data_IF_287818420408
#
_entry.id   IF_287818420408
#
_cell.length_a   1.000
_cell.length_b   1.000
_cell.length_c   1.000
_cell.angle_alpha   90.00
_cell.angle_beta   90.00
_cell.angle_gamma   90.00
#
_symmetry.space_group_name_H-M   'P 1'
#
loop_
_entity.id
_entity.type
_entity.pdbx_description
1 polymer ?
#
# COMPACT_ATOMS: atom_id res chain seq x y z
N UNK A 1 26.08 -29.44 57.99
CA UNK A 1 26.23 -30.21 56.66
C UNK A 1 26.70 -29.59 55.73
N UNK A 2 28.52 -29.17 55.48
CA UNK A 2 29.72 -29.84 55.67
C UNK A 2 31.08 -28.62 55.03
N UNK A 3 32.01 -28.52 56.04
CA UNK A 3 33.35 -27.77 55.26
C UNK A 3 34.37 -28.79 55.13
N UNK A 4 34.81 -28.88 53.99
CA UNK A 4 35.70 -29.28 53.26
C UNK A 4 36.34 -29.27 51.99
N UNK A 5 37.09 -28.34 51.33
CA UNK A 5 38.93 -28.50 50.98
C UNK A 5 39.46 -29.27 50.43
N UNK A 6 39.93 -28.04 49.34
CA UNK A 6 41.30 -28.53 48.13
C UNK A 6 41.87 -29.77 48.28
N UNK A 7 42.01 -30.14 46.92
CA UNK A 7 43.03 -30.36 46.23
C UNK A 7 44.00 -30.05 45.38
N UNK A 8 44.98 -29.82 44.91
CA UNK A 8 45.77 -29.17 44.02
C UNK A 8 46.60 -30.22 43.55
N UNK A 9 46.46 -29.55 41.56
CA UNK A 9 47.35 -29.95 41.07
C UNK A 9 47.51 -29.48 39.91
N UNK A 10 47.62 -28.50 39.38
CA UNK A 10 48.91 -28.10 38.84
C UNK A 10 49.50 -28.82 37.52
N UNK A 11 49.61 -27.93 36.20
CA UNK A 11 50.29 -27.95 35.10
C UNK A 11 49.89 -26.86 34.28
N UNK A 12 50.72 -26.10 34.02
CA UNK A 12 51.36 -25.63 33.19
C UNK A 12 51.49 -25.58 32.09
N UNK A 13 51.48 -25.08 31.22
CA UNK A 13 52.15 -24.42 30.04
C UNK A 13 51.61 -24.52 29.22
N UNK A 14 51.18 -23.25 28.62
CA UNK A 14 51.32 -22.77 26.90
C UNK A 14 50.72 -21.18 26.93
N UNK A 15 51.78 -20.36 27.01
CA UNK A 15 51.71 -19.12 26.45
C UNK A 15 51.26 -18.79 25.27
N UNK A 16 50.13 -18.38 24.58
CA UNK A 16 50.25 -18.20 23.37
C UNK A 16 49.70 -16.55 22.97
N UNK A 17 50.70 -15.48 23.76
CA UNK A 17 50.25 -13.97 23.14
C UNK A 17 50.83 -14.11 21.50
N UNK A 18 49.81 -13.82 20.41
CA UNK A 18 49.53 -12.93 20.02
C UNK A 18 48.69 -12.15 19.63
N UNK A 19 48.08 -11.06 19.75
CA UNK A 19 48.08 -9.95 19.32
C UNK A 19 46.93 -9.39 18.31
N UNK A 20 46.14 -9.46 18.24
CA UNK A 20 44.61 -9.32 16.82
C UNK A 20 43.55 -9.44 17.09
N UNK A 21 43.04 -8.56 18.89
CA UNK A 21 41.81 -7.60 18.73
C UNK A 21 41.55 -6.25 18.25
N UNK A 22 41.89 -6.01 16.74
CA UNK A 22 41.29 -5.38 15.85
C UNK A 22 39.96 -5.15 16.27
N UNK A 23 39.79 -4.13 16.90
CA UNK A 23 38.43 -2.73 17.02
C UNK A 23 38.33 -2.76 15.84
N UNK A 24 37.94 -3.11 14.81
CA UNK A 24 36.71 -2.90 13.98
C UNK A 24 35.82 -1.76 14.26
N UNK A 25 36.23 -0.64 14.52
CA UNK A 25 35.71 0.88 14.60
C UNK A 25 35.14 0.63 13.06
N UNK A 26 33.87 0.47 12.59
CA UNK A 26 33.23 0.64 11.32
C UNK A 26 32.44 -0.62 10.98
N UNK A 27 32.26 -0.83 12.13
CA UNK A 27 30.01 -1.60 11.64
C UNK A 27 29.53 -0.42 11.23
N UNK A 28 29.64 -0.66 9.85
CA UNK A 28 27.94 0.02 9.46
C UNK A 28 26.65 -0.94 9.45
N UNK A 29 26.10 0.03 10.24
CA UNK A 29 24.60 -0.76 10.85
C UNK A 29 24.02 -1.40 9.53
N UNK A 30 23.52 -2.79 10.13
CA UNK A 30 23.74 -4.01 8.54
C UNK A 30 22.24 -2.65 7.90
N UNK A 31 22.07 -2.84 6.72
CA UNK A 31 21.07 -2.02 5.97
C UNK A 31 20.03 -2.94 5.79
N UNK A 32 18.46 -2.91 6.53
CA UNK A 32 17.74 -3.98 6.36
C UNK A 32 17.49 -4.19 5.15
N UNK A 33 17.25 -5.60 4.71
CA UNK A 33 17.14 -6.24 3.50
C UNK A 33 15.65 -5.31 3.04
N UNK A 34 15.33 -4.56 1.70
CA UNK A 34 14.74 -3.86 1.04
C UNK A 34 13.40 -4.89 1.06
N UNK A 35 12.37 -4.06 1.36
CA UNK A 35 10.88 -4.63 1.44
C UNK A 35 10.46 -5.74 0.49
N UNK A 36 9.93 -6.49 0.40
CA UNK A 36 9.46 -7.38 -0.44
C UNK A 36 8.44 -6.56 -1.83
N UNK A 37 8.79 -6.71 -2.55
CA UNK A 37 7.76 -6.56 -3.76
C UNK A 37 5.84 -7.18 -3.69
N UNK A 38 5.37 -6.18 -3.77
CA UNK A 38 3.93 -6.57 -3.63
C UNK A 38 3.58 -7.17 -5.05
N UNK A 39 4.04 -7.31 -5.75
CA UNK A 39 4.17 -8.15 -7.20
C UNK A 39 4.59 -9.53 -6.95
N UNK A 40 5.15 -10.02 -5.76
CA UNK A 40 5.36 -11.24 -5.55
C UNK A 40 4.14 -12.19 -5.23
N UNK A 41 3.62 -11.42 -4.64
CA UNK A 41 2.40 -12.04 -4.00
C UNK A 41 1.03 -11.85 -5.07
N UNK A 42 1.21 -11.75 -6.85
CA UNK A 42 0.43 -12.08 -7.81
C UNK A 42 0.76 -13.07 -8.64
N UNK A 43 -0.21 -13.43 -9.00
CA UNK A 43 -0.22 -14.61 -10.25
C UNK A 43 0.52 -14.36 -11.26
N UNK A 44 0.33 -15.70 -11.87
CA UNK A 44 1.85 -15.12 -13.42
C UNK A 44 0.95 -14.17 -14.57
N UNK A 45 -0.54 -13.86 -14.64
CA UNK A 45 -1.18 -13.26 -15.65
C UNK A 45 -0.33 -11.47 -14.84
N UNK A 46 -0.77 -11.26 -13.53
CA UNK A 46 -0.75 -10.20 -13.06
C UNK A 46 0.48 -9.60 -12.84
N UNK A 47 1.68 -10.71 -12.93
CA UNK A 47 3.32 -10.49 -12.88
C UNK A 47 3.47 -9.81 -14.35
N UNK A 48 2.98 -10.34 -15.49
CA UNK A 48 3.33 -10.10 -17.07
C UNK A 48 2.68 -8.67 -17.15
N UNK A 49 1.50 -8.73 -16.22
CA UNK A 49 1.11 -6.99 -16.62
C UNK A 49 1.68 -5.78 -15.91
N UNK A 50 2.21 -6.07 -14.98
CA UNK A 50 3.28 -5.38 -13.80
C UNK A 50 4.31 -5.21 -14.42
N UNK A 51 4.87 -6.33 -15.08
CA UNK A 51 6.41 -5.89 -15.88
C UNK A 51 5.83 -4.50 -17.25
N UNK A 52 4.74 -4.84 -17.86
CA UNK A 52 4.06 -3.93 -19.36
C UNK A 52 4.05 -2.47 -18.44
N UNK A 53 3.60 -2.59 -17.28
CA UNK A 53 2.81 -1.31 -16.22
C UNK A 53 3.68 -0.78 -16.04
N UNK A 54 5.23 -1.29 -15.73
CA UNK A 54 6.72 -0.68 -15.07
C UNK A 54 7.29 -0.22 -16.53
N UNK A 55 7.15 -0.83 -17.61
CA UNK A 55 7.71 -0.30 -18.93
C UNK A 55 7.41 1.05 -19.29
N UNK A 56 6.16 1.25 -19.18
CA UNK A 56 4.94 2.44 -19.40
C UNK A 56 5.43 3.53 -18.28
N UNK A 57 5.33 3.12 -16.97
CA UNK A 57 5.78 3.81 -15.98
C UNK A 57 7.33 4.31 -16.14
N UNK A 58 8.16 4.10 -16.46
CA UNK A 58 9.54 4.59 -16.89
C UNK A 58 9.92 6.05 -16.27
N UNK A 59 10.99 6.22 -15.55
CA UNK A 59 11.73 5.57 -15.10
C UNK A 59 11.39 4.58 -13.36
N UNK A 60 10.42 5.07 -13.15
CA UNK A 60 9.84 3.98 -11.99
C UNK A 60 8.81 2.84 -11.81
N UNK A 61 9.44 2.20 -11.69
CA UNK A 61 8.41 1.07 -11.60
C UNK A 61 7.45 0.73 -10.50
N UNK A 62 6.82 0.10 -9.95
CA UNK A 62 5.89 -0.23 -8.60
C UNK A 62 6.66 0.07 -7.70
N UNK A 63 7.67 -0.75 -7.04
CA UNK A 63 7.92 -1.22 -6.20
C UNK A 63 9.39 0.48 -5.89
N UNK A 64 10.12 1.22 -6.54
CA UNK A 64 9.87 2.39 -6.46
C UNK A 64 8.87 3.41 -6.03
N UNK A 65 7.22 3.16 -6.68
CA UNK A 65 6.55 3.90 -6.70
C UNK A 65 6.12 3.69 -5.21
N UNK A 66 5.52 2.57 -4.67
CA UNK A 66 5.61 2.07 -3.23
C UNK A 66 5.90 2.46 -2.33
N UNK A 67 7.28 2.63 -2.61
CA UNK A 67 8.75 2.65 -1.23
C UNK A 67 8.65 4.68 -1.47
N UNK A 68 8.53 5.17 -2.44
CA UNK A 68 8.56 6.68 -2.37
C UNK A 68 6.57 7.29 -1.50
N UNK A 69 5.62 7.07 -1.46
CA UNK A 69 4.84 6.67 -1.86
C UNK A 69 3.63 6.40 -0.37
N UNK A 70 4.15 4.98 -0.35
CA UNK A 70 3.00 4.44 0.95
C UNK A 70 4.37 3.88 1.98
N UNK A 71 4.59 4.84 2.25
CA UNK A 71 5.12 4.72 3.78
C UNK A 71 5.09 3.40 4.89
N UNK A 72 4.15 3.31 5.11
CA UNK A 72 3.22 2.01 5.73
C UNK A 72 2.58 0.81 4.79
N UNK A 73 2.84 0.80 3.65
CA UNK A 73 2.18 0.03 2.74
C UNK A 73 0.37 -0.37 3.74
N UNK A 74 0.18 0.65 3.69
CA UNK A 74 -1.28 1.00 3.99
C UNK A 74 -2.17 1.62 2.48
N UNK A 75 -3.13 1.60 2.38
CA UNK A 75 -4.23 1.77 1.09
C UNK A 75 -4.81 2.07 1.78
N UNK A 76 -5.93 2.97 1.38
CA UNK A 76 -7.45 2.89 1.57
C UNK A 76 -8.23 3.91 0.57
N UNK A 77 -9.28 3.84 0.26
CA UNK A 77 -10.09 3.84 -0.60
C UNK A 77 -11.25 4.55 -0.24
N UNK A 78 -12.50 5.01 -1.06
CA UNK A 78 -13.53 5.40 -0.76
C UNK A 78 -14.55 5.10 -1.46
N UNK A 79 -15.97 5.27 -0.70
CA UNK A 79 -17.08 4.41 -1.45
C UNK A 79 -18.25 5.48 -0.94
N UNK A 80 -19.45 5.60 -2.01
CA UNK A 80 -20.73 5.78 -0.97
C UNK A 80 -21.19 4.80 -0.24
N UNK A 81 -21.73 5.27 1.06
CA UNK A 81 -22.68 4.83 1.87
C UNK A 81 -23.59 3.66 1.12
N UNK A 82 -24.23 4.04 -0.09
CA UNK A 82 -24.97 3.80 -0.72
C UNK A 82 -24.41 2.32 -1.85
N UNK A 83 -23.41 2.43 -2.24
CA UNK A 83 -22.14 1.79 -2.85
C UNK A 83 -21.69 0.38 -2.39
N UNK A 84 -21.39 0.71 -1.16
CA UNK A 84 -21.58 0.02 0.25
C UNK A 84 -22.25 -1.05 -0.10
N UNK A 85 -23.59 -0.63 0.22
CA UNK A 85 -24.42 -1.05 0.92
C UNK A 85 -24.87 -2.29 -0.23
N UNK A 86 -25.07 -1.57 -1.53
CA UNK A 86 -25.34 -2.76 -2.56
C UNK A 86 -24.20 -3.57 -3.32
N UNK A 87 -23.19 -2.75 -3.08
CA UNK A 87 -22.24 -3.89 -3.54
C UNK A 87 -21.43 -4.81 -2.84
N UNK A 88 -21.35 -4.57 -1.69
CA UNK A 88 -20.51 -5.63 -1.15
C UNK A 88 -21.11 -5.83 -0.53
N UNK A 89 -21.85 -5.53 1.06
CA UNK A 89 -23.15 -5.96 1.90
C UNK A 89 -24.41 -6.85 1.59
N UNK A 90 -25.11 -6.53 0.08
CA UNK A 90 -25.77 -6.91 -0.61
C UNK A 90 -25.92 -8.10 -1.12
N UNK A 91 -24.64 -8.16 -1.69
CA UNK A 91 -24.03 -9.44 -2.41
C UNK A 91 -23.30 -10.01 -1.58
N UNK A 92 -22.57 -9.94 -0.52
CA UNK A 92 -21.80 -10.32 0.48
C UNK A 92 -20.58 -10.99 -0.35
N UNK A 93 -20.22 -9.86 -0.78
CA UNK A 93 -18.85 -9.81 -1.76
C UNK A 93 -17.63 -10.42 -0.77
N UNK A 94 -16.69 -10.93 -1.45
CA UNK A 94 -15.79 -11.44 -0.98
C UNK A 94 -14.38 -10.58 -1.30
N UNK A 95 -14.25 -9.83 -2.22
CA UNK A 95 -13.68 -9.09 -2.38
C UNK A 95 -14.14 -7.72 -3.10
N UNK A 96 -13.16 -6.45 -2.88
CA UNK A 96 -13.52 -4.93 -3.11
C UNK A 96 -13.05 -4.55 -4.44
N UNK A 97 -13.60 -4.19 -5.22
CA UNK A 97 -13.42 -3.45 -6.53
C UNK A 97 -14.57 -3.74 -8.12
N UNK A 98 -14.32 -3.37 -8.85
CA UNK A 98 -14.71 -3.65 -10.17
C UNK A 98 -14.27 -5.30 -10.40
N UNK A 99 -14.86 -6.44 -10.53
CA UNK A 99 -15.07 -7.66 -10.58
C UNK A 99 -15.60 -8.48 -11.86
N UNK A 100 -14.30 -9.11 -12.67
CA UNK A 100 -14.67 -9.87 -13.82
C UNK A 100 -14.34 -11.20 -13.58
N UNK A 101 -14.57 -12.38 -14.75
CA UNK A 101 -14.41 -13.72 -14.15
C UNK A 101 -12.91 -14.09 -13.82
N UNK A 102 -11.78 -13.14 -13.78
CA UNK A 102 -10.55 -13.83 -13.62
C UNK A 102 -10.44 -12.76 -12.35
N UNK A 103 -11.14 -11.47 -12.12
CA UNK A 103 -10.14 -11.17 -10.47
C UNK A 103 -11.09 -9.91 -10.17
N UNK A 104 -10.83 -8.98 -8.95
CA UNK A 104 -11.11 -7.90 -8.71
C UNK A 104 -10.47 -6.94 -8.71
N UNK A 105 -10.39 -5.31 -9.38
CA UNK A 105 -9.70 -4.44 -9.51
C UNK A 105 -10.07 -3.30 -9.05
N UNK A 106 -9.56 -3.06 -7.84
CA UNK A 106 -9.32 -1.64 -7.17
C UNK A 106 -8.51 -1.28 -6.77
N UNK A 107 -8.50 0.52 -7.68
CA UNK A 107 -7.96 1.26 -7.15
C UNK A 107 -7.91 2.38 -5.95
N UNK A 108 -6.92 2.31 -5.61
CA UNK A 108 -6.57 2.64 -4.29
C UNK A 108 -5.25 3.41 -4.05
N UNK A 109 -5.32 4.43 -3.22
CA UNK A 109 -4.26 5.56 -2.12
C UNK A 109 -3.55 4.96 -1.08
N UNK A 110 -2.48 6.20 -0.89
CA UNK A 110 -1.95 6.21 0.14
C UNK A 110 -2.94 6.35 1.74
N UNK A 111 -2.79 5.14 2.28
CA UNK A 111 -3.98 5.52 3.92
C UNK A 111 -4.04 6.81 4.33
N UNK A 112 -2.39 7.25 4.57
CA UNK A 112 -2.24 9.13 4.77
C UNK A 112 -3.17 9.94 4.42
N UNK A 113 -2.55 9.94 2.97
CA UNK A 113 -3.64 10.86 2.13
C UNK A 113 -5.04 10.55 1.92
N UNK A 114 -5.88 9.70 2.07
CA UNK A 114 -7.01 9.37 2.41
C UNK A 114 -7.58 10.35 3.76
N UNK A 115 -6.75 9.57 4.32
CA UNK A 115 -7.32 10.16 5.88
C UNK A 115 -6.84 11.34 6.43
N UNK A 116 -6.24 12.16 5.54
CA UNK A 116 -5.59 13.55 5.77
C UNK A 116 -6.45 14.13 5.27
N UNK A 117 -6.91 13.77 3.93
CA UNK A 117 -7.77 14.35 2.72
C UNK A 117 -9.50 14.35 3.33
N UNK A 118 -9.92 13.85 4.26
CA UNK A 118 -11.01 13.51 4.99
C UNK A 118 -10.98 14.39 6.11
N UNK A 119 -9.98 14.17 7.05
CA UNK A 119 -9.62 15.09 7.99
C UNK A 119 -10.32 16.66 7.18
N UNK A 120 -9.46 17.41 6.64
CA UNK A 120 -9.27 18.11 5.83
C UNK A 120 -10.69 18.83 5.68
N UNK A 121 -11.29 18.22 5.07
CA UNK A 121 -12.55 18.47 4.50
C UNK A 121 -13.98 18.61 5.34
N UNK A 122 -13.44 18.28 6.83
CA UNK A 122 -14.32 18.13 7.91
C UNK A 122 -14.74 19.61 8.17
N UNK A 123 -16.54 19.16 8.03
CA UNK A 123 -17.09 20.39 8.93
C UNK A 123 -17.64 20.75 9.47
N UNK A 124 -18.14 22.03 10.24
CA UNK A 124 -18.34 21.80 11.97
C UNK A 124 -19.51 21.07 12.50
N UNK A 125 -20.65 20.78 11.20
CA UNK A 125 -21.80 20.00 11.78
C UNK A 125 -21.42 18.05 12.08
N UNK A 126 -19.95 18.18 11.66
CA UNK A 126 -19.17 16.90 11.32
C UNK A 126 -19.63 16.26 10.04
N UNK A 127 -20.04 16.75 9.10
CA UNK A 127 -19.89 16.11 7.40
C UNK A 127 -18.48 16.10 7.12
N UNK A 128 -18.54 16.33 5.57
CA UNK A 128 -18.00 16.58 5.19
C UNK A 128 -17.96 17.26 4.12
N UNK A 129 -17.32 18.47 3.28
CA UNK A 129 -17.50 19.00 2.18
C UNK A 129 -17.01 18.24 0.98
N UNK A 130 -17.84 17.97 -0.35
CA UNK A 130 -17.43 17.25 -1.31
C UNK A 130 -16.23 17.95 -1.98
N UNK A 131 -16.32 19.28 -2.45
CA UNK A 131 -15.22 20.20 -3.18
C UNK A 131 -13.91 19.85 -2.90
N UNK A 132 -14.17 20.33 -1.09
CA UNK A 132 -12.81 20.13 -0.15
C UNK A 132 -12.19 18.82 -0.47
N UNK A 133 -12.92 17.83 -0.32
CA UNK A 133 -12.17 16.21 -0.25
C UNK A 133 -11.87 16.03 -1.79
N UNK A 134 -12.55 16.62 -2.97
CA UNK A 134 -12.52 16.19 -4.30
C UNK A 134 -11.05 16.38 -4.88
N UNK A 135 -11.05 18.30 -4.53
CA UNK A 135 -9.95 18.85 -4.59
C UNK A 135 -8.63 18.06 -3.94
N UNK A 136 -8.81 17.87 -2.85
CA UNK A 136 -7.35 17.23 -1.97
C UNK A 136 -7.14 15.46 -2.51
N UNK A 137 -8.01 15.25 -3.08
CA UNK A 137 -7.85 13.35 -3.96
C UNK A 137 -7.29 13.97 -5.51
N UNK A 138 -7.77 15.38 -5.92
CA UNK A 138 -7.71 15.03 -7.35
C UNK A 138 -8.72 14.63 -7.97
N UNK A 139 -10.07 14.72 -7.87
CA UNK A 139 -11.16 14.16 -8.37
C UNK A 139 -12.59 14.97 -8.42
N UNK A 140 -13.65 14.29 -9.03
CA UNK A 140 -14.60 15.39 -9.18
C UNK A 140 -15.08 15.41 -7.66
N UNK A 141 -15.98 16.36 -7.30
CA UNK A 141 -16.46 16.75 -6.41
C UNK A 141 -17.80 16.04 -5.92
N UNK A 142 -18.65 15.91 -7.27
CA UNK A 142 -19.62 14.45 -7.11
C UNK A 142 -19.51 13.53 -6.69
N UNK A 143 -18.17 12.97 -6.83
CA UNK A 143 -17.97 11.35 -6.40
C UNK A 143 -18.14 11.20 -5.08
N UNK A 144 -17.77 12.53 -4.13
CA UNK A 144 -18.04 12.49 -2.73
C UNK A 144 -19.15 12.93 -2.16
N UNK A 145 -20.50 13.02 -2.78
CA UNK A 145 -21.57 13.21 -2.13
C UNK A 145 -22.64 12.50 -1.36
N UNK A 146 -22.98 12.96 -0.64
CA UNK A 146 -23.61 12.07 0.85
C UNK A 146 -22.65 11.54 1.86
N UNK A 147 -23.23 10.06 2.25
CA UNK A 147 -22.05 9.69 3.44
C UNK A 147 -21.16 8.84 2.37
N UNK A 148 -20.24 8.98 2.99
CA UNK A 148 -18.97 7.51 2.71
C UNK A 148 -18.36 6.54 4.07
N UNK A 149 -18.46 5.82 3.20
CA UNK A 149 -17.36 4.18 4.11
C UNK A 149 -15.75 4.29 3.03
N UNK A 150 -14.93 4.78 3.91
CA UNK A 150 -13.45 4.90 3.88
C UNK A 150 -12.68 3.08 4.48
N UNK A 151 -12.32 2.42 3.37
CA UNK A 151 -11.70 1.14 4.02
C UNK A 151 -10.38 1.23 4.12
N UNK A 152 -9.68 0.64 4.61
CA UNK A 152 -7.87 0.94 5.00
C UNK A 152 -7.64 -0.86 4.99
N UNK A 153 -6.54 -0.94 3.85
CA UNK A 153 -6.06 -2.51 3.57
C UNK A 153 -4.58 -2.41 4.08
N UNK A 154 -4.19 -3.06 4.48
CA UNK A 154 -2.54 -3.35 5.19
C UNK A 154 -2.00 -4.33 3.97
N UNK A 155 -1.42 -3.69 2.82
CA UNK A 155 -1.02 -4.46 1.54
C UNK A 155 0.26 -5.64 1.90
N UNK A 156 0.73 -5.13 2.66
CA UNK A 156 2.30 -6.09 3.53
C UNK A 156 1.57 -7.56 4.24
N UNK A 157 0.57 -7.23 5.32
CA UNK A 157 0.14 -8.10 6.51
C UNK A 157 -0.72 -8.78 5.43
N UNK A 158 -1.83 -8.77 4.36
CA UNK A 158 -2.39 -9.21 3.63
C UNK A 158 -1.88 -9.66 2.49
N UNK A 159 -0.43 -9.75 2.34
CA UNK A 159 -0.23 -10.46 1.16
C UNK A 159 -0.85 -10.20 -0.46
N UNK A 160 -1.69 -9.16 -0.42
CA UNK A 160 -2.48 -9.13 -1.68
C UNK A 160 -1.48 -8.90 -3.08
N UNK A 161 -1.74 -8.89 -4.32
CA UNK A 161 -1.56 -8.81 -5.67
C UNK A 161 -1.72 -6.73 -5.48
N UNK A 162 -0.58 -6.20 -5.79
CA UNK A 162 -0.79 -5.07 -5.85
C UNK A 162 0.51 -4.21 -6.97
N UNK A 163 0.16 -3.94 -7.82
CA UNK A 163 0.69 -3.34 -9.07
C UNK A 163 0.10 -1.90 -9.48
N UNK A 164 1.34 -1.38 -10.98
CA UNK A 164 0.88 0.16 -11.19
C UNK A 164 -0.54 -0.81 -12.28
N UNK A 165 -1.55 0.71 -12.02
CA UNK A 165 -2.57 0.14 -13.22
C UNK A 165 -2.14 0.28 -14.64
N UNK A 166 -3.03 -0.55 -15.51
CA UNK A 166 -2.68 -0.24 -17.07
C UNK A 166 -3.85 0.17 -17.78
N UNK A 167 -4.15 0.48 -18.99
CA UNK A 167 -5.13 1.18 -20.02
C UNK A 167 -6.43 0.32 -20.16
N UNK A 168 -6.16 -1.00 -19.93
CA UNK A 168 -7.02 -2.22 -19.93
C UNK A 168 -7.98 -2.62 -18.56
N UNK A 169 -6.86 -2.07 -17.60
CA UNK A 169 -7.67 -2.24 -15.96
C UNK A 169 -9.30 -1.68 -16.02
N UNK A 170 -10.11 -2.63 -15.43
CA UNK A 170 -11.73 -2.03 -15.12
C UNK A 170 -11.59 -0.91 -14.66
N UNK A 171 -12.23 0.05 -14.81
CA UNK A 171 -12.58 1.57 -13.69
C UNK A 171 -11.47 2.20 -14.05
N UNK A 172 -10.50 1.59 -15.09
CA UNK A 172 -9.63 3.34 -15.66
C UNK A 172 -10.33 4.07 -16.50
N UNK A 173 -10.32 5.76 -15.94
CA UNK A 173 -11.06 6.57 -17.09
C UNK A 173 -9.88 6.97 -18.19
N UNK A 174 -10.25 6.61 -19.58
CA UNK A 174 -9.92 6.65 -20.68
C UNK A 174 -10.06 8.23 -21.05
N UNK A 175 -8.63 8.70 -21.61
CA UNK A 175 -8.67 9.82 -22.09
C UNK A 175 -9.79 9.59 -23.58
N UNK A 176 -10.09 10.36 -23.96
CA UNK A 176 -11.01 10.32 -25.39
C UNK A 176 -10.64 11.32 -26.20
N UNK A 177 -9.93 12.62 -25.62
CA UNK A 177 -9.41 13.67 -26.66
C UNK A 177 -7.75 13.48 -25.82
N UNK A 178 -6.99 14.05 -26.73
CA UNK A 178 -5.68 14.49 -26.52
C UNK A 178 -5.45 15.36 -25.82
N UNK A 179 -6.35 16.42 -25.43
CA UNK A 179 -6.75 17.89 -24.60
C UNK A 179 -7.46 16.93 -23.14
N UNK A 180 -7.85 16.05 -23.24
CA UNK A 180 -8.31 15.34 -21.30
C UNK A 180 -7.05 15.38 -20.83
N UNK A 181 -7.47 16.13 -19.88
CA UNK A 181 -6.65 16.04 -18.28
C UNK A 181 -6.72 15.78 -17.39
N UNK A 182 -8.04 14.98 -17.25
CA UNK A 182 -8.84 14.47 -16.29
C UNK A 182 -9.17 12.90 -16.54
N UNK A 183 -7.99 12.51 -16.71
CA UNK A 183 -7.89 10.80 -17.58
C UNK A 183 -6.75 9.94 -16.93
N UNK A 184 -6.64 9.08 -16.69
CA UNK A 184 -5.69 7.84 -16.31
C UNK A 184 -4.55 8.26 -17.26
N UNK A 185 -3.57 8.44 -16.94
CA UNK A 185 -2.17 8.26 -17.17
C UNK A 185 -0.93 6.97 -15.84
N UNK A 186 0.20 6.47 -17.14
CA UNK A 186 0.88 5.96 -16.81
C UNK A 186 1.43 6.72 -15.26
N UNK A 187 2.46 5.60 -14.73
CA UNK A 187 2.64 6.05 -13.90
C UNK A 187 2.43 5.76 -11.99
N UNK A 188 1.01 5.30 -12.09
CA UNK A 188 0.42 5.67 -10.40
C UNK A 188 0.15 6.62 -9.80
N UNK A 189 -0.78 7.68 -10.85
CA UNK A 189 -0.44 8.97 -10.26
C UNK A 189 -1.89 9.14 -10.69
N UNK A 190 -2.92 9.95 -10.13
CA UNK A 190 -4.58 10.66 -10.51
C UNK A 190 -3.82 11.78 -11.22
N UNK A 191 -4.80 12.27 -12.18
CA UNK A 191 -4.72 13.31 -12.89
C UNK A 191 -4.29 15.06 -12.12
N UNK A 192 -4.70 14.93 -10.85
CA UNK A 192 -4.59 15.59 -9.74
C UNK A 192 -2.96 15.59 -8.98
N UNK A 193 -2.60 14.26 -9.46
CA UNK A 193 -1.08 14.00 -8.38
C UNK A 193 -1.23 12.89 -7.41
N UNK A 194 -2.22 12.47 -7.28
CA UNK A 194 -2.44 11.34 -5.69
C UNK A 194 -1.83 10.16 -6.23
N UNK A 195 -1.00 9.75 -5.37
CA UNK A 195 -0.13 8.31 -5.73
C UNK A 195 -1.17 7.78 -5.77
N UNK A 196 -1.20 6.45 -6.36
CA UNK A 196 -2.39 4.99 -6.89
C UNK A 196 -1.90 4.10 -7.02
N UNK A 197 -2.52 3.01 -6.89
CA UNK A 197 -2.21 1.85 -7.07
C UNK A 197 -3.39 0.97 -7.56
N UNK A 198 -3.04 -0.08 -8.24
CA UNK A 198 -4.02 -0.82 -8.62
C UNK A 198 -3.61 -2.58 -7.59
N UNK A 199 -4.78 -3.13 -6.77
CA UNK A 199 -5.16 -4.06 -5.76
C UNK A 199 -5.74 -4.67 -6.48
N UNK A 200 -5.22 -5.98 -6.65
CA UNK A 200 -5.92 -7.19 -6.95
C UNK A 200 -6.72 -7.97 -5.88
N UNK A 201 -7.90 -8.33 -6.23
CA UNK A 201 -8.57 -8.92 -5.06
C UNK A 201 -8.49 -8.61 -3.50
N UNK A 202 -8.41 -7.11 -2.76
CA UNK A 202 -8.31 -7.12 -1.86
C UNK A 202 -9.68 -7.28 -1.45
N UNK A 203 -9.66 -8.01 -0.14
CA UNK A 203 -10.42 -9.32 0.96
C UNK A 203 -11.18 -8.16 1.59
N UNK A 204 -12.68 -8.24 1.53
CA UNK A 204 -13.84 -7.83 2.45
C UNK A 204 -13.22 -8.17 3.58
N UNK A 205 -13.09 -9.28 4.27
CA UNK A 205 -12.73 -9.50 5.82
C UNK A 205 -11.58 -8.97 6.43
N UNK A 206 -10.52 -8.62 5.62
CA UNK A 206 -9.71 -8.32 6.49
C UNK A 206 -9.38 -6.74 6.71
N UNK A 207 -10.45 -5.91 6.13
CA UNK A 207 -10.20 -4.60 5.34
C UNK A 207 -10.75 -4.13 6.59
N UNK A 208 -10.11 -2.10 7.13
CA UNK A 208 -11.04 -1.67 8.03
C UNK A 208 -11.93 -1.03 7.12
N UNK A 209 -13.15 -0.88 7.88
CA UNK A 209 -14.23 0.09 6.89
C UNK A 209 -14.77 1.10 8.20
N UNK A 210 -14.43 2.51 7.64
CA UNK A 210 -15.21 3.64 8.85
C UNK A 210 -16.19 4.68 7.83
N UNK A 211 -16.90 4.93 8.83
CA UNK A 211 -18.03 6.10 8.10
C UNK A 211 -17.68 7.20 8.32
N UNK A 212 -17.89 7.79 7.34
CA UNK A 212 -17.66 9.16 6.91
C UNK A 212 -19.04 9.91 6.67
N UNK A 213 -19.46 10.53 7.40
CA UNK A 213 -20.75 11.06 7.93
C UNK A 213 -21.23 12.60 6.41
#
# INVERSE_FOLDING_TARGET
MTVNSIFRALLLGSLSTVVGCASMRGGTKPTPPPPASLVDNCDDTQKAVSKEADALASPYGIDQHVEKNFADRKVSWLMTDSAYQKFVVQTGAKNFGRCNDVACYLFAAPAGTIQGAVEKAKTPDGKHDPAVLGQALGLPAKNFEGPLRMMTLDLAAQKVCTRLPVDADPGVWKCTTPEDKDCFKFGGYTSGGVPEVMVINAPVADTQVAEIP
#
